data_IF_979405568529
#
_entry.id   IF_979405568529
#
_cell.length_a   1.000
_cell.length_b   1.000
_cell.length_c   1.000
_cell.angle_alpha   90.00
_cell.angle_beta   90.00
_cell.angle_gamma   90.00
#
_symmetry.space_group_name_H-M   'P 1'
#
loop_
_entity.id
_entity.type
_entity.pdbx_description
1 polymer ?
#
# COMPACT_ATOMS: atom_id res chain seq x y z
N UNK A 1 10.07 16.99 1.99
CA UNK A 1 10.12 15.38 2.60
C UNK A 1 9.53 15.56 3.40
N UNK A 2 8.63 14.00 3.11
CA UNK A 2 7.37 13.53 4.14
C UNK A 2 8.44 13.30 5.55
N UNK A 3 7.17 13.65 6.30
CA UNK A 3 7.67 13.28 7.87
C UNK A 3 6.80 11.56 8.55
N UNK A 4 7.83 11.19 9.39
CA UNK A 4 7.14 9.46 9.56
C UNK A 4 6.05 10.23 10.53
N UNK A 5 5.39 9.25 10.70
CA UNK A 5 4.02 9.23 11.94
C UNK A 5 4.30 8.91 12.97
N UNK A 6 3.59 9.85 14.12
CA UNK A 6 4.10 9.75 15.01
C UNK A 6 2.99 9.03 16.06
N UNK A 7 2.23 8.82 15.48
CA UNK A 7 0.59 7.75 15.74
C UNK A 7 1.10 6.23 16.72
N UNK A 8 2.55 5.78 15.55
CA UNK A 8 3.29 4.97 15.83
C UNK A 8 3.71 4.65 16.85
N UNK A 9 4.46 3.30 17.42
CA UNK A 9 4.70 4.03 18.52
C UNK A 9 5.87 2.52 18.49
N UNK A 10 7.55 2.51 18.38
CA UNK A 10 7.82 4.23 17.33
C UNK A 10 7.39 5.04 16.70
N UNK A 11 7.68 5.79 15.84
CA UNK A 11 7.16 6.77 14.79
C UNK A 11 7.37 5.62 13.75
N UNK A 12 6.48 5.77 12.54
CA UNK A 12 6.84 4.91 11.29
C UNK A 12 6.86 5.46 10.35
N UNK A 13 7.29 5.72 9.07
CA UNK A 13 7.15 6.02 7.41
C UNK A 13 6.02 5.90 7.59
N UNK A 14 4.95 6.59 6.99
CA UNK A 14 3.69 6.79 6.24
C UNK A 14 3.38 7.67 4.95
N UNK A 15 2.89 7.51 4.01
CA UNK A 15 3.00 8.33 2.87
C UNK A 15 1.51 8.12 2.68
N UNK A 16 1.04 9.61 2.18
CA UNK A 16 -0.33 9.88 1.72
C UNK A 16 -0.65 8.36 0.34
N UNK A 17 -1.55 7.92 0.42
CA UNK A 17 -2.17 7.03 -0.40
C UNK A 17 -3.48 7.42 -0.90
N UNK A 18 -3.54 7.14 -2.46
CA UNK A 18 -5.33 7.05 -2.58
C UNK A 18 -5.60 5.65 -3.94
N UNK A 19 -6.62 4.67 -3.38
CA UNK A 19 -6.48 3.52 -3.92
C UNK A 19 -7.75 3.88 -5.00
N UNK A 20 -7.59 3.74 -6.48
CA UNK A 20 -8.53 3.77 -7.25
C UNK A 20 -8.74 2.92 -8.50
N UNK A 21 -9.94 2.64 -8.83
CA UNK A 21 -10.19 1.54 -9.82
C UNK A 21 -9.64 1.85 -10.62
N UNK A 22 -9.05 0.34 -11.34
CA UNK A 22 -8.20 0.65 -12.74
C UNK A 22 -8.73 0.98 -14.11
N UNK A 23 -10.17 1.62 -14.27
CA UNK A 23 -10.64 2.29 -15.33
C UNK A 23 -11.79 2.81 -14.78
N UNK A 24 -12.89 2.87 -13.69
CA UNK A 24 -13.80 3.80 -13.40
C UNK A 24 -12.67 4.79 -12.88
N UNK A 25 -14.16 5.97 -12.84
CA UNK A 25 -13.54 6.90 -11.93
C UNK A 25 -13.85 6.77 -10.09
N UNK A 26 -14.01 5.70 -10.07
CA UNK A 26 -14.16 5.40 -8.77
C UNK A 26 -12.73 5.37 -7.74
N UNK A 27 -12.55 6.09 -6.65
CA UNK A 27 -11.32 6.10 -5.83
C UNK A 27 -11.71 5.90 -4.20
N UNK A 28 -11.03 6.09 -3.56
CA UNK A 28 -10.78 5.99 -1.95
C UNK A 28 -10.45 7.71 -1.70
N UNK A 29 -11.02 7.87 -0.58
CA UNK A 29 -10.49 9.18 0.17
C UNK A 29 -8.80 8.85 0.45
N UNK A 30 -8.17 10.06 1.06
CA UNK A 30 -6.89 9.87 1.63
C UNK A 30 -6.83 8.85 2.54
N UNK A 31 -5.97 8.26 2.19
CA UNK A 31 -5.18 7.14 3.50
C UNK A 31 -4.11 6.84 3.63
N UNK A 32 -3.79 6.61 4.90
CA UNK A 32 -2.35 6.28 5.14
C UNK A 32 -1.64 5.22 4.38
N UNK A 33 -0.49 5.16 3.92
CA UNK A 33 0.29 4.01 3.67
C UNK A 33 1.45 3.38 4.48
N UNK A 34 1.43 2.54 5.32
CA UNK A 34 2.66 2.02 5.89
C UNK A 34 3.85 1.80 5.13
N UNK A 35 4.97 2.48 4.62
CA UNK A 35 6.25 1.53 4.07
C UNK A 35 6.43 -0.06 5.09
N UNK A 36 6.86 -0.48 4.25
CA UNK A 36 6.73 -2.19 4.35
C UNK A 36 7.91 -3.16 3.58
N UNK A 37 8.70 -2.70 3.78
CA UNK A 37 9.94 -3.58 3.03
C UNK A 37 10.10 -4.76 3.06
N UNK A 38 9.07 -5.64 4.06
CA UNK A 38 9.44 -6.95 4.24
C UNK A 38 7.99 -7.91 3.69
N UNK A 39 6.54 -6.98 3.04
CA UNK A 39 5.73 -7.67 2.06
C UNK A 39 6.12 -7.61 0.65
N UNK A 40 5.71 -8.70 -0.15
CA UNK A 40 6.00 -8.73 -1.43
C UNK A 40 5.28 -7.92 -1.88
N UNK A 41 3.72 -7.91 -1.49
CA UNK A 41 2.08 -7.36 -2.49
C UNK A 41 1.77 -6.12 -1.17
N UNK A 42 1.24 -4.76 -1.74
CA UNK A 42 0.88 -4.30 -1.15
C UNK A 42 -0.46 -4.70 -0.59
N UNK A 43 -1.06 -4.31 0.49
CA UNK A 43 -2.11 -4.52 1.01
C UNK A 43 -3.15 -3.72 1.17
N UNK A 44 -4.46 -3.75 0.29
CA UNK A 44 -5.26 -2.85 0.95
C UNK A 44 -6.46 -3.35 1.92
N UNK A 45 -6.93 -1.80 2.54
CA UNK A 45 -8.40 -2.19 3.28
C UNK A 45 -9.70 -2.66 2.65
N UNK A 46 -9.93 -4.22 3.41
CA UNK A 46 -10.93 -4.85 2.50
C UNK A 46 -12.62 -4.47 1.54
N UNK A 47 -12.18 -3.01 2.86
CA UNK A 47 -13.57 -2.55 2.71
C UNK A 47 -13.70 -1.48 1.50
N UNK A 48 -12.38 -1.66 0.84
CA UNK A 48 -11.95 -0.77 -0.46
C UNK A 48 -13.17 -1.80 -1.88
N UNK A 49 -12.30 -3.29 -1.56
CA UNK A 49 -13.09 -3.98 -2.47
C UNK A 49 -14.20 -3.90 -3.22
N UNK A 50 -15.74 -4.11 -2.23
CA UNK A 50 -16.86 -3.35 -2.71
C UNK A 50 -17.10 -1.78 -2.91
N UNK A 51 -16.18 -1.15 -1.96
CA UNK A 51 -16.15 0.11 -2.42
C UNK A 51 -16.29 0.83 -3.85
N UNK A 52 -15.16 0.31 -3.85
CA UNK A 52 -14.31 0.45 -5.67
C UNK A 52 -15.06 -0.57 -6.78
N UNK A 53 -15.63 -1.45 -6.13
CA UNK A 53 -15.98 -2.43 -7.05
C UNK A 53 -15.01 -3.59 -7.80
N UNK A 54 -13.85 -3.36 -6.86
CA UNK A 54 -12.60 -4.53 -7.90
C UNK A 54 -12.85 -6.01 -7.80
N UNK A 55 -13.04 -6.26 -8.76
CA UNK A 55 -13.03 -7.84 -8.82
C UNK A 55 -11.89 -8.66 -9.04
N UNK A 56 -11.62 -9.71 -8.33
CA UNK A 56 -10.25 -10.68 -8.54
C UNK A 56 -9.92 -10.58 -9.87
N UNK A 57 -8.75 -11.09 -9.97
CA UNK A 57 -8.20 -11.40 -11.40
C UNK A 57 -7.22 -12.33 -11.45
N UNK A 58 -6.63 -12.52 -9.88
CA UNK A 58 -5.88 -13.87 -9.47
C UNK A 58 -6.09 -14.37 -8.21
N UNK A 59 -5.65 -15.55 -7.77
CA UNK A 59 -4.90 -15.68 -6.32
C UNK A 59 -3.31 -16.13 -5.81
N UNK A 60 -3.22 -15.83 -4.59
CA UNK A 60 -2.01 -15.87 -4.73
C UNK A 60 -2.17 -16.49 -2.88
N UNK A 61 -1.26 -17.46 -2.55
CA UNK A 61 -0.29 -18.26 -1.21
C UNK A 61 -0.23 -16.95 -0.69
N UNK A 62 -0.50 -16.46 0.67
CA UNK A 62 0.16 -15.55 1.17
C UNK A 62 0.00 -16.12 3.21
N UNK A 63 1.00 -15.72 3.21
CA UNK A 63 1.68 -16.37 5.03
C UNK A 63 1.31 -14.86 5.66
N UNK A 64 0.71 -15.41 6.82
CA UNK A 64 -0.19 -14.95 8.24
C UNK A 64 1.08 -14.56 9.52
N UNK A 65 1.15 -13.83 9.85
CA UNK A 65 2.07 -13.91 11.20
C UNK A 65 1.95 -15.12 11.94
N UNK A 66 1.47 -15.62 11.96
CA UNK A 66 0.94 -17.29 12.47
C UNK A 66 1.78 -18.17 11.60
N UNK A 67 1.76 -18.22 10.58
CA UNK A 67 3.24 -19.07 10.22
C UNK A 67 1.88 -19.70 8.78
N UNK A 68 0.74 -19.51 8.63
CA UNK A 68 -0.52 -20.04 8.38
C UNK A 68 -0.40 -19.33 6.68
N UNK A 69 -0.61 -20.77 5.47
CA UNK A 69 -0.96 -19.70 4.57
C UNK A 69 -1.86 -20.04 3.96
N UNK A 70 -2.59 -18.78 3.25
CA UNK A 70 -3.97 -19.03 2.95
C UNK A 70 -3.94 -18.40 1.26
N UNK A 71 -4.89 -18.87 0.73
CA UNK A 71 -5.09 -18.41 -0.39
C UNK A 71 -6.12 -16.80 -0.46
N UNK A 72 -5.21 -16.08 -1.01
CA UNK A 72 -5.96 -14.54 -1.30
C UNK A 72 -6.15 -13.95 -2.63
N UNK A 73 -7.26 -13.36 -3.04
CA UNK A 73 -7.59 -12.69 -4.43
C UNK A 73 -6.75 -11.77 -4.53
N UNK A 74 -6.55 -11.60 -5.55
CA UNK A 74 -5.41 -10.56 -6.05
C UNK A 74 -6.45 -9.50 -6.68
N UNK A 75 -6.26 -8.38 -6.62
CA UNK A 75 -6.83 -7.15 -7.52
C UNK A 75 -5.60 -6.41 -7.91
N UNK A 76 -6.20 -5.64 -9.13
CA UNK A 76 -5.52 -4.06 -9.25
C UNK A 76 -6.22 -3.24 -9.30
N UNK A 77 -5.26 -1.89 -8.96
CA UNK A 77 -5.56 -0.80 -8.59
C UNK A 77 -4.81 0.02 -9.42
N UNK A 78 -5.30 0.75 -9.50
CA UNK A 78 -4.74 2.48 -9.89
C UNK A 78 -3.93 3.07 -8.42
N UNK A 79 -3.18 3.49 -8.11
CA UNK A 79 -2.49 3.87 -6.92
C UNK A 79 -1.65 5.04 -7.30
N UNK A 80 -2.26 5.86 -6.13
CA UNK A 80 -1.34 7.18 -5.83
C UNK A 80 -0.42 6.91 -4.48
N UNK A 81 0.96 7.54 -4.61
CA UNK A 81 1.65 7.06 -3.78
C UNK A 81 2.44 8.48 -3.46
N UNK A 82 1.95 9.47 -2.56
CA UNK A 82 2.85 10.91 -2.70
C UNK A 82 2.46 11.83 -3.69
N UNK A 83 1.66 11.81 -4.41
CA UNK A 83 1.12 12.07 -5.47
C UNK A 83 1.77 11.76 -6.92
N UNK A 84 2.56 10.36 -7.10
CA UNK A 84 3.20 9.91 -8.05
C UNK A 84 1.58 8.55 -8.14
N UNK A 85 1.59 8.88 -9.68
CA UNK A 85 0.22 7.89 -9.89
C UNK A 85 0.79 6.68 -10.59
N UNK A 86 0.39 5.38 -10.47
CA UNK A 86 0.76 4.30 -10.84
C UNK A 86 -0.53 3.39 -11.29
N UNK A 87 -0.68 2.92 -12.59
CA UNK A 87 -1.84 2.94 -13.24
C UNK A 87 -2.03 1.37 -12.76
N UNK A 88 -1.28 0.67 -12.69
CA UNK A 88 -1.70 -0.64 -11.87
C UNK A 88 -0.50 -1.29 -11.31
N UNK A 89 -1.17 -1.59 -10.09
CA UNK A 89 -0.82 -2.17 -8.84
C UNK A 89 -1.17 -3.21 -8.34
N UNK A 90 -0.27 -4.10 -7.96
CA UNK A 90 -1.38 -5.58 -7.65
C UNK A 90 -1.48 -5.82 -6.50
N UNK A 91 -2.30 -6.14 -5.64
CA UNK A 91 -2.70 -5.79 -4.08
C UNK A 91 -3.59 -6.63 -3.66
N UNK A 92 -3.82 -7.30 -2.47
CA UNK A 92 -4.43 -8.32 -1.82
C UNK A 92 -5.09 -7.81 -0.43
N UNK A 93 -6.27 -7.84 -0.40
CA UNK A 93 -7.21 -7.08 0.67
C UNK A 93 -7.04 -7.92 2.14
N UNK A 94 -7.28 -6.91 3.41
CA UNK A 94 -6.75 -7.14 4.32
C UNK A 94 -7.92 -6.70 5.74
N UNK A 95 -8.00 -7.33 6.51
CA UNK A 95 -8.93 -6.21 7.41
C UNK A 95 -8.00 -5.88 8.58
N UNK A 96 -7.47 -4.75 7.56
CA UNK A 96 -6.94 -3.14 8.51
C UNK A 96 -7.64 -1.79 7.83
N UNK A 97 -6.41 -0.73 8.60
CA UNK A 97 -7.47 0.60 8.47
C UNK A 97 -6.63 1.06 7.41
N UNK A 98 -5.54 1.23 7.19
CA UNK A 98 -4.03 1.08 6.80
C UNK A 98 -4.03 0.73 5.69
N UNK A 99 -3.12 1.74 4.35
CA UNK A 99 -2.76 0.36 3.56
C UNK A 99 -1.45 0.06 3.55
N UNK A 100 -0.85 -1.22 3.33
CA UNK A 100 0.30 -1.84 3.94
C UNK A 100 0.98 -1.92 2.49
N UNK A 101 2.03 -0.46 2.27
CA UNK A 101 2.83 -0.73 0.92
C UNK A 101 4.11 -1.37 0.48
N UNK A 102 4.12 -2.54 -0.12
CA UNK A 102 5.16 -3.67 -0.50
C UNK A 102 5.87 -3.23 -1.21
N UNK A 103 6.67 -4.36 -1.63
CA UNK A 103 7.46 -3.89 -2.36
C UNK A 103 7.56 -3.84 -3.86
N UNK A 104 6.08 -4.18 -4.14
CA UNK A 104 5.90 -4.05 -5.73
C UNK A 104 5.84 -2.54 -6.09
N UNK A 105 5.40 -1.82 -4.77
CA UNK A 105 5.08 -0.78 -5.19
C UNK A 105 6.66 0.33 -4.75
N UNK A 106 7.31 -0.03 -3.62
CA UNK A 106 8.36 0.60 -2.98
C UNK A 106 9.76 0.46 -4.06
N UNK A 107 9.98 -0.84 -4.48
CA UNK A 107 10.68 -1.02 -5.28
C UNK A 107 10.70 -0.34 -7.28
N UNK A 108 9.77 0.83 -7.12
CA UNK A 108 9.65 1.66 -7.89
C UNK A 108 10.37 2.92 -7.83
N UNK A 109 11.07 3.22 -6.38
CA UNK A 109 11.26 4.63 -6.11
C UNK A 109 12.48 4.36 -5.62
N UNK A 110 13.38 5.38 -5.06
CA UNK A 110 14.85 5.70 -4.45
C UNK A 110 14.03 6.18 -3.17
N UNK A 111 14.00 5.53 -2.13
CA UNK A 111 13.89 6.09 -0.72
C UNK A 111 14.97 6.09 -0.24
N UNK A 112 14.19 7.35 0.60
CA UNK A 112 15.65 7.83 1.90
C UNK A 112 15.31 7.45 2.80
N UNK A 113 15.27 6.80 3.61
CA UNK A 113 15.09 7.48 5.14
C UNK A 113 16.14 7.60 6.43
N UNK A 114 15.45 9.09 6.77
CA UNK A 114 16.26 10.02 7.99
C UNK A 114 15.62 9.85 9.19
N UNK A 115 15.66 8.50 9.70
CA UNK A 115 15.17 8.20 10.90
C UNK A 115 15.42 9.33 12.45
N UNK A 116 16.64 9.79 11.93
CA UNK A 116 17.24 10.62 13.22
C UNK A 116 16.52 12.01 12.63
N UNK A 117 15.82 12.53 12.07
CA UNK A 117 15.21 13.92 11.44
C UNK A 117 13.63 13.11 11.41
N UNK A 118 13.18 11.75 11.78
CA UNK A 118 11.88 11.55 11.61
C UNK A 118 11.54 11.70 10.19
N UNK A 119 11.81 11.50 9.41
CA UNK A 119 11.91 11.96 7.93
C UNK A 119 11.50 10.96 6.83
N UNK A 120 11.38 11.11 5.55
CA UNK A 120 11.56 10.34 4.42
C UNK A 120 11.75 10.82 3.27
N UNK A 121 12.41 10.52 1.91
CA UNK A 121 12.37 10.94 1.41
C UNK A 121 11.84 9.97 -0.09
N UNK A 122 10.89 10.57 -1.24
CA UNK A 122 10.78 9.48 -2.60
C UNK A 122 11.34 10.34 -3.74
N UNK A 123 11.97 9.70 -4.22
CA UNK A 123 12.26 9.97 -5.91
C UNK A 123 12.03 9.01 -6.78
N UNK A 124 11.06 9.13 -7.99
CA UNK A 124 10.96 7.85 -8.95
C UNK A 124 12.47 7.10 -9.18
N UNK A 125 12.26 6.02 -9.41
CA UNK A 125 13.51 5.51 -10.25
C UNK A 125 14.09 5.29 -11.38
#
# INVERSE_FOLDING_TARGET
>A
MPAVDHSFTPPAPVADVVVAHPVSSAMSGALRGELDTGADLTVIPEGLVPQLALSARAHVWARGYDGTFSQRPVYYVRFSFEGHELPAVRCIAADRRNVLVGRNVLNRFVITLDGRNLRFDLQPA
#
